data_IF_822376539464
#
_entry.id   IF_822376539464
#
_cell.length_a   1.000
_cell.length_b   1.000
_cell.length_c   1.000
_cell.angle_alpha   90.00
_cell.angle_beta   90.00
_cell.angle_gamma   90.00
#
_symmetry.space_group_name_H-M   'P 1'
#
loop_
_entity.id
_entity.type
_entity.pdbx_description
1 polymer ?
#
# COMPACT_ATOMS: atom_id res chain seq x y z
N UNK A 1 -0.64 13.87 14.98
CA UNK A 1 -0.31 12.71 15.27
C UNK A 1 -0.70 11.70 13.84
N UNK A 2 0.42 11.44 12.94
CA UNK A 2 -0.48 10.19 11.79
C UNK A 2 -1.07 9.10 12.60
N UNK A 3 -2.55 8.94 11.36
CA UNK A 3 -2.73 7.97 11.87
C UNK A 3 -2.61 6.41 11.27
N UNK A 4 -3.00 5.63 11.66
CA UNK A 4 -2.49 4.26 10.99
C UNK A 4 -2.77 4.06 9.36
N UNK A 5 -4.00 4.88 9.03
CA UNK A 5 -3.74 4.63 7.33
C UNK A 5 -2.70 5.67 6.10
N UNK A 6 -2.24 6.69 7.32
CA UNK A 6 -1.71 8.30 6.97
C UNK A 6 -0.29 7.09 6.96
N UNK A 7 0.33 6.26 7.92
CA UNK A 7 1.39 5.47 8.03
C UNK A 7 1.27 4.29 6.77
N UNK A 8 0.41 3.78 6.60
CA UNK A 8 0.06 2.93 5.60
C UNK A 8 0.49 3.65 4.14
N UNK A 9 0.56 4.73 3.71
CA UNK A 9 0.21 5.58 2.93
C UNK A 9 1.85 6.50 2.53
N UNK A 10 2.54 6.19 3.56
CA UNK A 10 3.90 6.52 3.51
C UNK A 10 5.21 5.30 3.35
N UNK A 11 4.37 4.00 3.78
CA UNK A 11 4.91 3.03 3.40
C UNK A 11 5.00 2.45 1.94
N UNK A 12 3.81 2.93 1.47
CA UNK A 12 3.45 2.28 0.22
C UNK A 12 3.78 3.42 -0.98
N UNK A 13 4.29 4.84 -0.46
CA UNK A 13 4.99 5.62 -1.55
C UNK A 13 6.14 5.46 -1.81
N UNK A 14 6.84 4.82 -0.42
CA UNK A 14 8.37 4.56 -0.61
C UNK A 14 8.43 3.56 -1.52
N UNK A 15 7.84 2.70 -1.94
CA UNK A 15 7.56 1.48 -2.67
C UNK A 15 7.75 1.82 -4.11
N UNK A 16 6.55 3.09 -3.94
CA UNK A 16 6.00 3.71 -5.37
C UNK A 16 7.44 4.32 -5.84
N UNK A 17 8.18 4.88 -4.82
CA UNK A 17 9.26 5.82 -5.34
C UNK A 17 10.04 4.45 -6.10
N UNK A 18 10.36 3.53 -5.44
CA UNK A 18 11.78 2.71 -6.02
C UNK A 18 10.96 1.92 -7.11
N UNK A 19 9.82 1.59 -7.34
CA UNK A 19 9.57 1.25 -8.82
C UNK A 19 8.80 2.02 -9.63
N UNK A 20 9.17 3.49 -9.43
CA UNK A 20 9.39 3.70 -10.74
C UNK A 20 10.17 4.35 -11.58
N UNK A 21 9.85 4.35 -12.52
CA UNK A 21 10.70 4.35 -13.74
C UNK A 21 11.47 3.34 -14.22
N UNK A 22 12.84 3.58 -14.43
CA UNK A 22 13.64 2.43 -15.23
C UNK A 22 14.23 2.24 -13.82
N UNK A 23 14.30 0.59 -14.08
CA UNK A 23 14.87 -0.31 -13.31
C UNK A 23 16.49 -0.21 -13.11
N UNK A 24 17.29 -0.22 -11.94
CA UNK A 24 18.48 -0.18 -11.59
C UNK A 24 19.14 -0.94 -10.52
N UNK A 25 19.94 -1.22 -10.68
CA UNK A 25 20.63 -2.87 -9.58
C UNK A 25 20.16 -1.73 -7.98
N UNK A 26 20.26 -0.85 -7.65
CA UNK A 26 19.94 0.51 -6.39
C UNK A 26 18.61 0.20 -5.94
N UNK A 27 17.72 0.39 -7.11
CA UNK A 27 16.18 0.30 -7.19
C UNK A 27 15.67 -1.18 -6.49
N UNK A 28 16.36 -2.17 -7.16
CA UNK A 28 16.45 -3.26 -7.00
C UNK A 28 16.28 -3.62 -5.75
N UNK A 29 17.64 -3.25 -5.13
CA UNK A 29 18.02 -3.53 -3.87
C UNK A 29 16.73 -2.64 -3.03
N UNK A 30 16.51 -2.12 -2.95
CA UNK A 30 15.62 -0.72 -2.63
C UNK A 30 14.16 -1.33 -2.44
N UNK A 31 13.72 -1.93 -3.80
CA UNK A 31 12.39 -2.54 -3.58
C UNK A 31 12.29 -4.28 -2.31
N UNK A 32 13.51 -5.00 -2.56
CA UNK A 32 13.84 -6.12 -2.02
C UNK A 32 13.88 -5.76 -0.31
N UNK A 33 14.67 -4.61 -0.14
CA UNK A 33 14.73 -4.14 1.29
C UNK A 33 13.37 -3.82 1.63
N UNK A 34 12.49 -2.81 0.86
CA UNK A 34 11.08 -3.06 1.36
C UNK A 34 10.28 -3.77 1.86
N UNK A 35 10.28 -5.19 0.84
CA UNK A 35 9.49 -6.87 1.25
C UNK A 35 10.40 -6.91 2.37
N UNK A 36 11.48 -7.21 2.68
CA UNK A 36 12.19 -7.85 3.97
C UNK A 36 12.10 -6.89 5.23
N UNK A 37 12.08 -5.43 5.09
CA UNK A 37 11.98 -4.82 6.50
C UNK A 37 10.96 -4.12 6.90
N UNK A 38 10.29 -3.33 5.29
CA UNK A 38 9.04 -2.11 5.81
C UNK A 38 7.96 -3.24 5.20
N UNK A 39 7.40 -4.42 4.67
CA UNK A 39 6.53 -5.02 4.83
C UNK A 39 5.11 -5.21 5.76
N UNK A 40 6.33 -5.81 6.96
CA UNK A 40 5.47 -6.35 7.73
C UNK A 40 5.01 -5.55 8.59
N UNK A 41 5.69 -3.96 8.36
CA UNK A 41 5.63 -2.61 9.54
C UNK A 41 4.18 -2.12 8.56
N UNK A 42 4.28 -1.94 7.80
CA UNK A 42 2.57 -1.81 6.69
C UNK A 42 1.75 -2.60 6.76
N UNK A 43 2.05 -4.01 7.00
CA UNK A 43 0.39 -4.96 7.08
C UNK A 43 0.33 -4.70 8.82
N UNK A 44 1.04 -4.31 10.10
CA UNK A 44 0.96 -3.97 11.10
C UNK A 44 -0.39 -2.67 11.08
N UNK A 45 -0.06 -1.64 10.48
CA UNK A 45 -0.57 -0.15 10.09
C UNK A 45 -1.75 -1.13 8.99
N UNK A 46 -1.87 -1.49 8.55
CA UNK A 46 -3.41 -1.93 7.97
C UNK A 46 -3.84 -2.47 8.91
N UNK A 47 -3.70 -3.89 9.76
CA UNK A 47 -4.13 -4.25 10.60
C UNK A 47 -4.82 -3.56 11.76
N UNK A 48 -4.60 -2.10 11.80
CA UNK A 48 -5.06 -1.01 12.79
C UNK A 48 -6.41 -0.43 12.36
N UNK A 49 -6.59 -0.55 11.08
CA UNK A 49 -8.06 -0.15 10.16
C UNK A 49 -9.03 -1.15 10.72
N UNK A 50 -10.41 -0.28 10.64
CA UNK A 50 -11.78 -0.82 11.10
C UNK A 50 -11.79 -2.20 9.82
N UNK A 51 -12.54 -3.11 9.82
CA UNK A 51 -13.01 -3.69 9.15
C UNK A 51 -14.43 -3.19 8.30
N UNK A 52 -14.51 -3.18 7.19
CA UNK A 52 -14.09 -4.27 5.96
C UNK A 52 -12.32 -4.19 5.39
N UNK A 53 -11.75 -2.55 5.72
CA UNK A 53 -10.50 -2.22 5.04
C UNK A 53 -9.21 -3.15 5.60
N UNK A 54 -9.18 -3.62 6.78
CA UNK A 54 -7.87 -3.82 7.21
C UNK A 54 -7.72 -5.56 6.56
N UNK A 55 -9.07 -6.15 6.84
CA UNK A 55 -9.68 -7.56 5.35
C UNK A 55 -8.80 -7.84 4.45
N UNK A 56 -9.49 -6.32 3.40
CA UNK A 56 -9.24 -6.31 2.65
C UNK A 56 -7.75 -5.75 2.30
N UNK A 57 -6.87 -4.79 2.65
CA UNK A 57 -5.72 -4.91 2.56
C UNK A 57 -4.60 -6.11 2.78
N UNK A 58 -5.11 -6.51 4.30
CA UNK A 58 -4.33 -7.65 4.70
C UNK A 58 -4.16 -9.05 4.06
N UNK A 59 -5.32 -9.50 2.96
CA UNK A 59 -5.04 -10.25 1.97
C UNK A 59 -4.28 -10.36 0.90
N UNK A 60 -3.64 -8.45 0.43
CA UNK A 60 -2.38 -8.65 -0.31
C UNK A 60 -1.11 -8.55 0.42
N UNK A 61 -0.83 -8.66 1.90
CA UNK A 61 -0.05 -8.89 2.22
C UNK A 61 0.29 -10.54 2.63
N UNK A 62 -0.59 -10.96 2.85
CA UNK A 62 -0.94 -12.48 3.64
C UNK A 62 -0.12 -13.30 2.14
N UNK A 63 -0.35 -12.80 1.03
CA UNK A 63 0.08 -13.65 -0.37
C UNK A 63 1.62 -13.47 -0.69
N UNK A 64 2.15 -12.76 0.24
CA UNK A 64 3.68 -12.64 0.33
C UNK A 64 4.37 -13.28 0.80
N UNK A 65 3.84 -13.95 2.06
CA UNK A 65 4.07 -14.86 3.16
C UNK A 65 3.54 -16.44 2.58
N UNK A 66 2.74 -16.51 2.05
CA UNK A 66 2.43 -17.77 1.59
C UNK A 66 3.32 -18.71 0.72
N UNK A 67 3.82 -17.54 -0.56
CA UNK A 67 4.06 -18.42 -1.82
C UNK A 67 5.52 -18.83 -1.76
N UNK A 68 6.03 -20.55 -2.12
CA UNK A 68 7.77 -20.78 -2.28
C UNK A 68 7.69 -20.19 -3.61
N UNK A 69 7.55 -19.40 -4.13
CA UNK A 69 7.86 -18.04 -5.28
C UNK A 69 7.88 -16.58 -4.62
N UNK A 70 8.87 -16.18 -3.85
CA UNK A 70 8.79 -14.64 -3.53
C UNK A 70 8.70 -13.72 -4.33
N UNK A 71 9.43 -13.85 -5.67
CA UNK A 71 9.14 -12.74 -6.74
C UNK A 71 8.41 -12.71 -7.32
N UNK A 72 7.23 -13.95 -7.35
CA UNK A 72 5.67 -13.46 -8.15
C UNK A 72 5.30 -13.10 -7.64
N UNK A 73 4.75 -13.59 -5.65
CA UNK A 73 4.14 -12.97 -5.28
C UNK A 73 4.83 -11.47 -5.06
N UNK A 74 5.53 -10.68 -4.70
CA UNK A 74 5.98 -9.60 -4.78
C UNK A 74 5.83 -8.50 -6.02
N UNK A 75 6.27 -9.09 -7.19
CA UNK A 75 5.68 -8.75 -8.74
C UNK A 75 4.06 -8.76 -8.71
N UNK A 76 2.99 -9.60 -8.29
CA UNK A 76 1.80 -9.67 -8.40
C UNK A 76 1.61 -8.18 -7.27
N UNK A 77 2.18 -8.31 -6.02
CA UNK A 77 1.85 -7.06 -5.11
C UNK A 77 1.80 -5.79 -5.50
N UNK A 78 3.83 -5.61 -6.36
CA UNK A 78 3.77 -4.32 -6.90
C UNK A 78 2.84 -4.07 -8.10
N UNK A 79 2.30 -4.61 -8.85
CA UNK A 79 1.43 -4.55 -9.68
C UNK A 79 0.37 -4.55 -9.85
N UNK A 80 -0.59 -4.87 -8.83
CA UNK A 80 -2.00 -5.32 -8.75
C UNK A 80 -2.45 -4.45 -7.24
N UNK A 81 -1.69 -5.35 -6.38
CA UNK A 81 -1.76 -5.51 -4.76
C UNK A 81 -1.83 -3.60 -4.08
N UNK A 82 -0.79 -2.77 -4.57
CA UNK A 82 -0.64 -1.27 -4.39
C UNK A 82 -1.60 -0.59 -4.66
N UNK A 83 -2.04 -1.06 -6.11
CA UNK A 83 -3.48 0.02 -7.00
C UNK A 83 -4.58 -0.19 -5.87
N UNK A 84 -5.18 -1.71 -6.12
CA UNK A 84 -6.14 -2.11 -4.91
C UNK A 84 -6.03 -1.42 -3.43
N UNK A 85 -5.15 -1.46 -2.82
CA UNK A 85 -4.51 -0.95 -1.76
C UNK A 85 -4.83 0.78 -1.37
N UNK A 86 -4.61 1.33 -2.38
CA UNK A 86 -4.80 2.79 -2.80
C UNK A 86 -6.03 2.99 -2.87
N UNK A 87 -6.89 2.27 -3.81
CA UNK A 87 -8.25 2.32 -3.58
C UNK A 87 -9.19 2.42 -2.28
N UNK A 88 -8.81 1.13 -1.86
CA UNK A 88 -9.21 0.81 -0.41
C UNK A 88 -8.96 2.19 0.45
N UNK A 89 -7.63 2.47 0.56
CA UNK A 89 -7.30 3.95 1.41
C UNK A 89 -8.31 4.76 1.32
N UNK A 90 -8.52 5.11 -0.06
CA UNK A 90 -9.61 6.20 -1.04
C UNK A 90 -10.80 6.04 -0.55
N UNK A 91 -11.12 5.12 -0.37
CA UNK A 91 -12.74 4.61 -0.15
C UNK A 91 -12.35 5.10 1.75
N UNK A 92 -11.89 4.51 2.47
CA UNK A 92 -11.58 4.47 3.81
C UNK A 92 -11.67 6.19 3.90
N UNK A 93 -11.32 7.22 3.47
CA UNK A 93 -10.85 8.52 3.77
C UNK A 93 -12.18 9.03 3.57
N UNK A 94 -13.16 8.59 2.20
CA UNK A 94 -14.11 9.28 1.70
C UNK A 94 -15.09 8.89 2.74
N UNK A 95 -15.28 7.92 3.27
CA UNK A 95 -16.18 7.19 4.92
C UNK A 95 -15.70 8.07 6.01
N UNK A 96 -14.45 8.11 6.25
CA UNK A 96 -14.47 8.01 7.89
C UNK A 96 -13.61 9.85 8.09
N UNK A 97 -13.54 11.10 6.81
CA UNK A 97 -12.48 12.21 7.19
C UNK A 97 -13.73 13.09 6.40
N UNK A 98 -15.18 12.67 5.95
CA UNK A 98 -16.16 13.60 5.49
C UNK A 98 -14.99 14.47 4.26
N UNK A 99 -14.67 13.94 3.23
CA UNK A 99 -14.09 14.76 2.15
C UNK A 99 -15.22 14.99 1.13
N UNK A 100 -15.76 16.74 1.66
CA UNK A 100 -17.00 17.07 0.94
C UNK A 100 -16.88 16.68 -0.38
N UNK A 101 -17.33 15.69 -0.99
CA UNK A 101 -17.57 15.41 -3.01
C UNK A 101 -17.18 17.42 -3.33
N UNK A 102 -18.01 17.93 -2.91
CA UNK A 102 -17.80 19.33 -3.42
C UNK A 102 -16.51 19.87 -4.27
N UNK A 103 -15.34 19.54 -2.98
CA UNK A 103 -13.74 20.57 -3.81
C UNK A 103 -13.44 19.98 -5.59
N UNK A 104 -13.99 18.61 -5.85
CA UNK A 104 -13.81 17.77 -7.12
C UNK A 104 -14.21 18.77 -8.63
N UNK A 105 -14.99 19.15 -8.25
CA UNK A 105 -16.22 19.76 -9.50
C UNK A 105 -16.01 21.33 -9.50
N UNK A 106 -14.78 22.11 -9.09
CA UNK A 106 -14.92 23.39 -8.95
C UNK A 106 -13.76 24.09 -9.61
N UNK A 107 -12.52 23.19 -10.00
CA UNK A 107 -11.30 23.11 -10.77
C UNK A 107 -11.47 23.26 -11.84
N UNK A 108 -13.02 23.01 -12.91
CA UNK A 108 -12.61 23.30 -14.32
C UNK A 108 -12.36 24.84 -15.16
#
# INVERSE_FOLDING_TARGET
MRTAAQLLILHLDRLAAEVRGTFTPDKLEGIDDWFRLEAYEAAEKASLLPAPYNERILKHFHLLRQKERPLQAMACFIRDGMDEIYDILHDYYIEHNEIDHNELEHNE
#
